data_IF_678406659795
#
_entry.id   IF_678406659795
#
_cell.length_a   1.000
_cell.length_b   1.000
_cell.length_c   1.000
_cell.angle_alpha   90.00
_cell.angle_beta   90.00
_cell.angle_gamma   90.00
#
_symmetry.space_group_name_H-M   'P 1'
#
loop_
_entity.id
_entity.type
_entity.pdbx_description
1 polymer ?
#
# COMPACT_ATOMS: atom_id res chain seq x y z
N UNK A 1 15.69 21.76 11.45
CA UNK A 1 14.29 21.43 12.38
C UNK A 1 14.13 20.78 13.10
N UNK A 2 13.62 20.90 14.64
CA UNK A 2 13.52 20.06 15.48
C UNK A 2 12.55 18.90 15.38
N UNK A 3 12.91 17.84 15.71
CA UNK A 3 12.18 16.33 15.67
C UNK A 3 10.40 16.49 16.10
N UNK A 4 9.71 15.97 15.18
CA UNK A 4 8.23 15.99 15.64
C UNK A 4 8.35 15.38 17.04
N UNK A 5 7.09 15.42 17.91
CA UNK A 5 7.17 14.63 19.21
C UNK A 5 6.54 13.61 19.28
N UNK A 6 7.31 12.42 20.05
CA UNK A 6 6.48 11.24 20.12
C UNK A 6 5.16 11.49 20.37
N UNK A 7 4.13 10.16 19.80
CA UNK A 7 2.47 10.37 20.16
C UNK A 7 2.69 8.87 21.13
N UNK A 8 3.39 8.30 20.87
CA UNK A 8 3.22 7.16 21.64
C UNK A 8 4.27 6.27 22.15
N UNK A 9 3.51 5.87 23.69
CA UNK A 9 4.46 5.19 24.11
C UNK A 9 5.75 4.47 23.71
N UNK A 10 5.41 3.42 22.68
CA UNK A 10 6.06 2.48 22.04
C UNK A 10 6.96 2.83 20.42
N UNK A 11 7.03 4.02 20.52
CA UNK A 11 7.41 5.05 19.32
C UNK A 11 9.00 4.39 19.87
N UNK A 12 9.69 4.41 18.31
CA UNK A 12 10.97 3.74 18.44
C UNK A 12 12.06 5.66 17.92
N UNK A 13 13.57 5.39 18.40
CA UNK A 13 13.95 6.37 17.69
C UNK A 13 14.05 7.02 16.50
N UNK A 14 13.65 8.29 15.60
CA UNK A 14 13.90 8.65 14.31
C UNK A 14 14.87 7.84 13.94
N UNK A 15 14.75 7.44 12.93
CA UNK A 15 15.74 7.16 11.68
C UNK A 15 15.97 8.33 10.77
N UNK A 16 16.94 9.20 10.04
CA UNK A 16 17.03 10.01 9.21
C UNK A 16 16.75 9.01 8.05
N UNK A 17 16.20 9.42 6.64
CA UNK A 17 15.29 8.90 5.38
C UNK A 17 16.32 7.68 4.88
N UNK A 18 17.95 8.82 4.89
CA UNK A 18 19.43 7.75 4.33
C UNK A 18 19.71 7.52 5.14
N UNK A 19 19.36 6.43 6.44
CA UNK A 19 20.02 5.74 7.41
C UNK A 19 20.84 4.39 6.79
N UNK A 20 20.57 3.89 5.79
CA UNK A 20 21.00 2.95 5.35
C UNK A 20 22.57 3.23 3.83
N UNK A 21 22.35 4.53 4.29
CA UNK A 21 23.41 4.96 3.48
C UNK A 21 22.90 4.59 2.02
N UNK A 22 21.87 4.58 1.12
CA UNK A 22 21.77 4.22 -0.04
C UNK A 22 20.82 5.13 -0.48
N UNK A 23 20.71 5.80 -1.85
CA UNK A 23 20.16 6.33 -2.43
C UNK A 23 19.79 6.07 -4.00
N UNK A 24 18.31 6.44 -4.23
CA UNK A 24 17.96 6.24 -5.73
C UNK A 24 18.48 6.25 -6.94
N UNK A 25 19.06 5.70 -7.72
CA UNK A 25 19.58 5.62 -9.20
C UNK A 25 18.85 7.05 -9.82
N UNK A 26 19.25 7.15 -10.74
CA UNK A 26 18.85 7.89 -11.67
C UNK A 26 17.89 7.01 -12.70
N UNK A 27 16.47 7.77 -12.26
CA UNK A 27 15.65 6.42 -13.22
C UNK A 27 15.58 7.65 -15.09
N UNK A 28 15.18 6.90 -15.97
CA UNK A 28 14.83 6.97 -16.98
C UNK A 28 14.25 7.99 -17.31
N UNK A 29 13.03 8.40 -16.69
CA UNK A 29 11.79 9.21 -16.28
C UNK A 29 11.46 9.83 -15.40
N UNK A 30 9.89 9.85 -15.02
CA UNK A 30 8.95 10.53 -14.18
C UNK A 30 9.22 9.33 -13.24
N UNK A 31 9.44 8.87 -11.59
CA UNK A 31 9.15 8.52 -11.08
C UNK A 31 7.28 7.73 -11.33
N UNK A 32 6.80 6.49 -11.15
CA UNK A 32 5.63 6.71 -11.06
C UNK A 32 5.02 6.97 -9.90
N UNK A 33 3.96 7.63 -10.13
CA UNK A 33 3.19 8.72 -8.89
C UNK A 33 2.62 7.92 -8.00
N UNK A 34 1.83 6.60 -8.29
CA UNK A 34 1.33 5.81 -7.49
C UNK A 34 1.64 4.26 -7.41
N UNK A 35 2.71 3.69 -6.50
CA UNK A 35 2.74 2.36 -6.07
C UNK A 35 2.34 1.50 -5.89
N UNK A 36 2.09 0.52 -5.65
CA UNK A 36 0.98 -0.52 -5.16
C UNK A 36 1.69 -2.06 -4.87
N UNK A 37 1.62 -2.21 -3.79
CA UNK A 37 2.70 -3.67 -2.99
C UNK A 37 1.80 -4.31 -2.71
N UNK A 38 2.10 -5.73 -2.74
CA UNK A 38 1.54 -6.99 -2.78
C UNK A 38 2.71 -7.57 -1.31
N UNK A 39 2.65 -7.53 -0.06
CA UNK A 39 4.12 -8.03 0.16
C UNK A 39 3.96 -9.44 1.01
N UNK A 40 4.05 -9.85 0.07
CA UNK A 40 4.05 -11.40 -0.09
C UNK A 40 5.24 -12.64 0.26
N UNK A 41 5.17 -13.92 0.93
CA UNK A 41 6.12 -14.19 1.15
C UNK A 41 6.64 -14.65 2.80
N UNK A 42 6.15 -13.84 3.50
CA UNK A 42 6.29 -13.76 4.69
C UNK A 42 6.78 -15.58 5.43
N UNK A 43 5.73 -16.02 5.25
CA UNK A 43 5.41 -17.29 5.78
C UNK A 43 6.36 -18.46 4.94
N UNK A 44 7.05 -18.54 4.11
CA UNK A 44 7.63 -18.72 3.10
C UNK A 44 9.31 -19.21 3.50
N UNK A 45 9.48 -17.69 3.83
CA UNK A 45 10.67 -17.21 4.24
C UNK A 45 11.24 -17.51 5.85
N UNK A 46 9.78 -17.63 6.31
CA UNK A 46 10.31 -17.68 8.09
C UNK A 46 10.27 -20.06 8.07
N UNK A 47 10.09 -20.50 6.79
CA UNK A 47 10.11 -21.84 6.77
C UNK A 47 11.01 -21.98 6.26
N UNK A 48 11.98 -21.57 5.37
CA UNK A 48 13.08 -21.82 4.83
C UNK A 48 13.95 -21.53 5.75
N UNK A 49 14.15 -20.56 6.56
CA UNK A 49 14.98 -20.98 8.21
C UNK A 49 14.41 -21.45 9.16
N UNK A 50 13.59 -22.04 8.85
CA UNK A 50 13.17 -23.04 10.52
C UNK A 50 12.60 -22.82 11.30
N UNK A 51 12.04 -21.63 11.09
CA UNK A 51 10.74 -20.35 12.21
C UNK A 51 9.52 -20.56 11.86
N UNK A 52 8.97 -20.16 12.94
CA UNK A 52 7.44 -19.97 12.69
C UNK A 52 7.53 -18.85 11.68
N UNK A 53 5.70 -19.11 11.06
CA UNK A 53 5.67 -17.99 10.11
C UNK A 53 5.36 -16.89 10.59
N UNK A 54 4.96 -16.07 11.94
CA UNK A 54 4.86 -15.21 12.70
C UNK A 54 6.13 -14.33 12.67
N UNK A 55 7.58 -14.62 12.51
CA UNK A 55 8.58 -14.65 12.45
C UNK A 55 9.16 -13.52 11.46
N UNK A 56 8.52 -14.57 10.24
CA UNK A 56 8.89 -13.87 8.41
C UNK A 56 8.07 -12.75 8.66
N UNK A 57 6.28 -12.65 9.54
CA UNK A 57 5.61 -11.01 9.29
C UNK A 57 6.83 -10.15 10.27
N UNK A 58 7.42 -10.63 11.40
CA UNK A 58 7.82 -9.63 12.07
C UNK A 58 9.27 -8.76 11.73
N UNK A 59 9.86 -9.72 10.90
CA UNK A 59 11.06 -9.26 9.71
C UNK A 59 10.44 -8.24 8.36
N UNK A 60 9.58 -8.42 7.96
CA UNK A 60 8.72 -7.84 7.02
C UNK A 60 8.24 -6.64 7.86
N UNK A 61 8.15 -6.51 9.01
CA UNK A 61 7.75 -4.38 9.45
C UNK A 61 8.98 -3.96 9.26
N UNK A 62 9.93 -4.64 9.60
CA UNK A 62 11.73 -3.52 9.29
C UNK A 62 11.58 -3.17 7.65
N UNK A 63 11.42 -4.56 6.86
CA UNK A 63 11.69 -4.01 5.24
C UNK A 63 10.59 -3.07 5.13
N UNK A 64 9.21 -2.92 5.46
CA UNK A 64 8.25 -1.94 5.28
C UNK A 64 8.40 -0.71 5.05
N UNK A 65 9.27 -0.34 6.30
CA UNK A 65 10.22 0.75 6.66
C UNK A 65 10.95 1.29 5.48
N UNK A 66 11.91 0.48 5.76
CA UNK A 66 13.05 0.34 4.32
C UNK A 66 12.43 0.81 2.87
N UNK A 67 11.31 0.35 2.60
CA UNK A 67 10.82 0.50 1.43
C UNK A 67 9.92 1.84 1.28
N UNK A 68 9.27 2.20 2.32
CA UNK A 68 8.83 3.59 2.61
C UNK A 68 9.74 4.63 2.93
N UNK A 69 10.57 4.63 3.40
CA UNK A 69 11.88 5.33 3.51
C UNK A 69 12.39 5.68 1.58
N UNK A 70 12.73 4.43 0.84
CA UNK A 70 12.74 4.37 -0.51
C UNK A 70 11.92 4.95 -1.45
N UNK A 71 10.63 5.07 -0.96
CA UNK A 71 9.59 5.66 -1.89
C UNK A 71 9.17 6.51 -1.85
N UNK A 72 9.99 7.48 -0.46
CA UNK A 72 10.24 9.37 -0.09
C UNK A 72 11.31 9.64 -1.02
N UNK A 73 12.52 8.88 -0.94
CA UNK A 73 13.63 9.26 -1.87
C UNK A 73 13.31 9.21 -3.16
N UNK A 74 13.15 8.24 -3.61
CA UNK A 74 12.75 8.39 -4.93
C UNK A 74 11.27 9.09 -5.42
N UNK A 75 10.95 9.85 -4.57
CA UNK A 75 9.94 11.26 -5.09
C UNK A 75 8.23 10.34 -5.34
N UNK A 76 8.48 9.25 -4.93
CA UNK A 76 6.67 8.52 -4.86
C UNK A 76 5.80 9.88 -4.67
N UNK A 77 4.50 9.46 -4.94
CA UNK A 77 3.75 10.38 -3.97
C UNK A 77 2.50 9.41 -3.58
N UNK A 78 2.10 8.40 -4.16
CA UNK A 78 1.57 7.79 -3.49
C UNK A 78 2.20 6.06 -2.97
N UNK A 79 2.33 5.61 -2.36
CA UNK A 79 2.53 4.14 -1.88
C UNK A 79 1.29 3.89 -0.99
N UNK A 80 0.48 2.19 -1.81
CA UNK A 80 -0.42 1.66 -1.33
C UNK A 80 0.43 0.00 -1.10
N UNK A 81 -0.10 -0.24 0.26
CA UNK A 81 0.31 -1.59 0.67
C UNK A 81 -0.59 -2.73 1.08
N UNK A 82 -0.63 -4.09 0.73
CA UNK A 82 -1.39 -4.68 1.41
C UNK A 82 -1.20 -5.78 2.26
N UNK A 83 -1.57 -5.05 3.60
CA UNK A 83 -0.91 -5.01 4.47
C UNK A 83 -2.17 -6.47 5.60
N UNK A 84 -3.29 -6.81 5.35
CA UNK A 84 -4.15 -7.32 5.69
C UNK A 84 -5.84 -7.82 4.70
N UNK A 85 -5.64 -8.26 3.93
CA UNK A 85 -6.42 -8.80 3.41
C UNK A 85 -7.68 -9.41 3.42
N UNK A 86 -8.88 -9.59 2.96
CA UNK A 86 -10.50 -10.60 3.55
C UNK A 86 -10.23 -11.82 3.51
N UNK A 87 -9.40 -12.01 2.06
CA UNK A 87 -9.18 -13.37 2.53
C UNK A 87 -8.19 -13.82 3.55
N UNK A 88 -8.09 -13.14 4.15
CA UNK A 88 -6.55 -13.76 5.42
C UNK A 88 -7.74 -14.34 6.48
N UNK A 89 -9.43 -13.98 6.45
CA UNK A 89 -9.94 -14.12 7.87
C UNK A 89 -10.18 -16.03 7.22
N UNK A 90 -9.70 -16.81 6.64
CA UNK A 90 -9.91 -18.17 5.85
C UNK A 90 -8.43 -18.67 6.69
N UNK A 91 -7.72 -18.39 7.63
CA UNK A 91 -6.56 -18.55 7.78
C UNK A 91 -6.58 -18.44 9.29
N UNK A 92 -5.69 -19.22 9.97
CA UNK A 92 -5.71 -19.98 12.01
C UNK A 92 -6.39 -18.90 12.56
N UNK A 93 -7.11 -19.08 13.35
CA UNK A 93 -7.89 -17.96 14.49
C UNK A 93 -5.95 -16.99 14.95
N UNK A 94 -5.34 -18.25 14.88
CA UNK A 94 -3.89 -17.30 15.70
C UNK A 94 -3.07 -16.54 14.66
N UNK A 95 -2.92 -17.16 13.41
CA UNK A 95 -2.72 -15.97 12.42
C UNK A 95 -3.40 -15.14 12.25
N UNK A 96 -4.66 -14.95 12.21
CA UNK A 96 -5.82 -13.89 12.53
C UNK A 96 -5.52 -12.72 12.82
N UNK A 97 -5.09 -13.24 14.66
CA UNK A 97 -4.92 -12.62 15.62
C UNK A 97 -3.90 -11.70 15.54
N UNK A 98 -2.50 -12.56 15.57
CA UNK A 98 -1.24 -12.21 14.88
C UNK A 98 -1.18 -10.72 13.75
N UNK A 99 -2.14 -11.06 12.72
CA UNK A 99 -2.35 -10.21 12.00
C UNK A 99 -2.76 -9.04 12.44
N UNK A 100 -3.85 -8.97 12.78
CA UNK A 100 -4.20 -7.69 13.68
C UNK A 100 -3.58 -6.66 15.02
N UNK A 101 -2.82 -7.77 15.61
CA UNK A 101 -1.54 -7.15 16.34
C UNK A 101 -0.91 -6.50 15.77
N UNK A 102 -0.12 -6.78 14.20
CA UNK A 102 1.00 -6.55 13.68
C UNK A 102 0.68 -5.05 13.22
N UNK A 103 -0.83 -5.03 12.69
CA UNK A 103 -1.37 -3.76 12.13
C UNK A 103 -1.06 -2.38 13.32
N UNK A 104 -1.34 -3.00 14.67
CA UNK A 104 -1.31 -2.05 15.66
C UNK A 104 0.08 -1.81 15.84
N UNK A 105 1.14 -2.79 15.62
CA UNK A 105 2.62 -2.69 16.17
C UNK A 105 3.28 -1.71 15.07
N UNK A 106 2.69 -1.54 13.99
CA UNK A 106 3.31 -0.52 13.09
C UNK A 106 3.25 0.63 13.31
N UNK A 107 1.73 0.51 13.20
CA UNK A 107 1.55 2.29 13.66
C UNK A 107 1.47 2.68 15.05
N UNK A 108 1.78 2.33 16.60
CA UNK A 108 2.79 2.10 17.28
C UNK A 108 4.09 2.97 17.62
N UNK A 109 4.68 1.72 17.09
CA UNK A 109 6.14 2.45 16.45
C UNK A 109 5.89 3.44 15.98
N UNK A 110 5.76 3.12 14.26
CA UNK A 110 6.29 3.88 13.23
C UNK A 110 5.34 4.79 12.77
N UNK A 111 4.00 5.60 13.45
CA UNK A 111 3.12 6.29 12.87
C UNK A 111 4.06 7.70 12.86
N UNK A 112 5.04 8.01 13.91
CA UNK A 112 5.41 9.22 14.38
C UNK A 112 7.11 9.12 13.73
N UNK A 113 7.41 8.01 13.39
CA UNK A 113 8.06 8.32 12.26
C UNK A 113 8.30 8.58 10.66
N UNK A 114 6.64 7.75 10.26
CA UNK A 114 5.99 8.45 9.40
C UNK A 114 5.83 9.79 9.15
N UNK A 115 5.87 10.30 10.36
CA UNK A 115 4.88 11.71 10.72
C UNK A 115 6.55 12.76 10.29
N UNK A 116 7.02 12.28 11.46
CA UNK A 116 8.53 12.99 10.79
C UNK A 116 9.21 13.46 9.27
N UNK A 117 9.43 12.00 8.59
CA UNK A 117 9.17 11.65 7.18
C UNK A 117 8.14 12.81 6.48
N UNK A 118 7.43 13.54 6.72
CA UNK A 118 6.41 13.58 6.70
C UNK A 118 5.10 12.91 5.45
N UNK A 119 5.06 11.60 5.79
CA UNK A 119 3.88 11.17 5.49
C UNK A 119 2.93 11.14 5.77
N UNK A 120 1.85 11.07 4.78
CA UNK A 120 0.42 11.43 5.39
C UNK A 120 -0.45 9.51 5.27
N UNK A 121 -0.73 9.59 6.43
CA UNK A 121 -1.03 8.14 6.37
C UNK A 121 -2.52 7.98 6.21
N UNK A 122 -2.90 6.77 5.53
CA UNK A 122 -4.25 6.60 5.19
C UNK A 122 -4.95 5.29 5.07
N UNK A 123 -6.30 5.07 5.41
CA UNK A 123 -6.43 3.27 5.73
C UNK A 123 -7.46 3.27 4.63
N UNK A 124 -7.82 2.48 3.90
CA UNK A 124 -8.19 1.24 2.79
C UNK A 124 -8.46 0.06 3.17
N UNK A 125 -9.61 -0.11 3.35
CA UNK A 125 -10.82 -1.15 3.78
C UNK A 125 -11.81 -0.93 5.15
N UNK A 126 -12.04 -2.55 5.48
CA UNK A 126 -13.99 -1.95 6.03
C UNK A 126 -13.23 -2.85 7.71
N UNK A 127 -14.67 -1.76 8.00
CA UNK A 127 -14.51 -1.85 9.41
C UNK A 127 -15.09 -3.44 9.70
N UNK A 128 -16.25 -4.10 8.93
CA UNK A 128 -16.54 -5.54 9.67
C UNK A 128 -15.63 -6.42 10.39
N UNK A 129 -15.63 -6.91 11.33
CA UNK A 129 -14.59 -7.82 12.05
C UNK A 129 -13.15 -7.29 11.92
N UNK A 130 -12.82 -6.11 11.67
CA UNK A 130 -11.72 -5.60 12.20
C UNK A 130 -11.66 -4.93 14.11
N UNK A 131 -11.06 -5.35 14.45
CA UNK A 131 -10.93 -5.45 16.50
C UNK A 131 -11.24 -3.25 16.48
N UNK A 132 -11.96 -3.05 16.96
CA UNK A 132 -12.29 -1.40 17.51
C UNK A 132 -10.88 -0.78 17.98
N UNK A 133 -10.18 -1.90 18.38
CA UNK A 133 -8.19 -1.28 18.36
C UNK A 133 -7.82 -1.00 17.45
N UNK A 134 -7.88 -1.66 16.53
CA UNK A 134 -7.14 -1.20 15.18
C UNK A 134 -8.15 -0.19 14.69
N UNK A 135 -9.02 -0.53 14.51
CA UNK A 135 -9.94 1.14 13.54
C UNK A 135 -9.17 2.23 14.35
N UNK A 136 -9.63 2.30 15.87
CA UNK A 136 -9.24 3.74 16.18
C UNK A 136 -7.53 3.87 16.27
N UNK A 137 -6.83 2.78 16.16
CA UNK A 137 -5.04 2.96 15.72
C UNK A 137 -4.79 3.44 14.45
N UNK A 138 -5.58 3.40 13.48
CA UNK A 138 -5.56 3.56 12.21
C UNK A 138 -6.10 4.94 12.12
N UNK A 139 -7.34 5.56 12.65
CA UNK A 139 -7.73 6.85 12.43
C UNK A 139 -6.99 7.58 13.11
N UNK A 140 -6.51 7.12 14.01
CA UNK A 140 -5.65 8.65 14.91
C UNK A 140 -4.08 8.58 13.94
N UNK A 141 -3.84 7.66 13.49
CA UNK A 141 -2.45 7.88 12.28
C UNK A 141 -3.00 8.66 11.35
N UNK A 142 -4.45 8.39 10.88
CA UNK A 142 -4.53 9.30 9.77
C UNK A 142 -4.56 10.22 9.92
N UNK A 143 -5.38 10.84 11.17
CA UNK A 143 -5.12 12.50 12.36
C UNK A 143 -4.63 13.14 12.55
N UNK A 144 -3.20 12.40 12.85
CA UNK A 144 -2.07 12.71 13.30
C UNK A 144 -1.28 13.22 11.82
N UNK A 145 -1.49 12.71 10.80
CA UNK A 145 -0.38 12.95 9.77
C UNK A 145 -1.23 13.93 8.72
N UNK A 146 -2.59 14.16 8.69
CA UNK A 146 -3.32 14.83 7.96
C UNK A 146 -2.82 15.65 7.15
N UNK A 147 -1.91 16.77 7.78
CA UNK A 147 -1.38 17.84 6.91
C UNK A 147 -0.15 17.45 6.25
N UNK A 148 0.59 16.15 6.34
CA UNK A 148 1.70 16.07 5.39
C UNK A 148 1.45 15.80 4.01
N UNK A 149 2.40 16.00 3.50
CA UNK A 149 2.43 16.51 2.28
C UNK A 149 3.79 15.41 1.40
N UNK A 150 4.64 15.51 1.78
CA UNK A 150 6.28 14.30 0.88
C UNK A 150 5.42 13.20 0.34
N UNK A 151 4.56 12.32 1.18
CA UNK A 151 3.83 10.88 0.44
C UNK A 151 2.67 10.60 1.14
N UNK A 152 1.55 10.14 0.35
CA UNK A 152 0.17 9.55 1.05
C UNK A 152 0.92 7.96 0.97
N UNK A 153 1.03 7.42 2.31
CA UNK A 153 0.95 6.18 2.36
C UNK A 153 -0.41 5.02 2.85
N UNK A 154 -1.14 4.74 2.00
CA UNK A 154 -2.42 3.97 2.21
C UNK A 154 -1.99 2.82 2.27
N UNK A 155 -2.11 2.06 4.13
CA UNK A 155 -2.46 1.01 4.58
C UNK A 155 -3.72 0.48 4.29
N UNK A 156 -3.68 -1.09 3.54
CA UNK A 156 -5.19 -1.94 3.00
C UNK A 156 -4.59 -2.78 3.93
N UNK A 157 -5.93 -2.61 4.94
CA UNK A 157 -5.77 -3.22 6.40
C UNK A 157 -7.80 -3.92 6.21
N UNK A 158 -7.85 -5.19 6.31
CA UNK A 158 -8.97 -5.92 5.89
C UNK A 158 -9.30 -5.46 4.46
N UNK A 159 -8.57 -5.15 3.91
CA UNK A 159 -9.31 -4.79 2.46
C UNK A 159 -9.51 -5.65 1.30
N UNK A 160 -10.09 -5.37 0.15
CA UNK A 160 -10.21 -6.51 -0.50
C UNK A 160 -10.65 -5.92 -1.77
N UNK A 161 -10.50 -5.89 -3.55
CA UNK A 161 -11.15 -4.74 -4.73
C UNK A 161 -12.16 -5.20 -4.77
N UNK A 162 -13.02 -6.33 -5.16
CA UNK A 162 -14.13 -6.86 -5.09
C UNK A 162 -15.19 -6.08 -3.81
N UNK A 163 -14.85 -6.15 -2.70
CA UNK A 163 -15.05 -5.50 -1.71
C UNK A 163 -15.74 -4.02 -1.43
N UNK A 164 -14.83 -3.61 -1.68
CA UNK A 164 -14.36 -1.91 -1.81
C UNK A 164 -15.43 -1.91 -3.25
N UNK A 165 -15.31 -1.73 -4.68
CA UNK A 165 -16.87 -2.03 -5.14
C UNK A 165 -17.81 -2.35 -4.79
N UNK A 166 -18.29 -3.74 -4.17
CA UNK A 166 -19.40 -3.52 -3.62
C UNK A 166 -20.46 -2.64 -2.62
N UNK A 167 -19.06 -1.99 -1.75
CA UNK A 167 -20.01 -1.54 -0.71
C UNK A 167 -20.12 0.29 -1.58
N UNK A 168 -18.92 0.49 -2.38
CA UNK A 168 -19.51 1.88 -3.62
C UNK A 168 -20.62 1.70 -4.25
N UNK A 169 -20.89 0.55 -4.63
CA UNK A 169 -21.98 0.49 -5.38
C UNK A 169 -23.17 0.18 -4.09
N UNK A 170 -23.37 -0.64 -3.03
CA UNK A 170 -24.11 -0.18 -2.53
C UNK A 170 -24.67 0.83 -1.44
N UNK A 171 -23.61 2.03 -1.50
CA UNK A 171 -23.65 3.31 -1.30
C UNK A 171 -25.08 3.94 -2.02
N UNK A 172 -24.28 4.34 -3.97
CA UNK A 172 -24.80 4.29 -5.09
C UNK A 172 -26.12 4.07 -5.08
N UNK A 173 -26.51 2.60 -4.69
CA UNK A 173 -28.04 2.19 -4.50
C UNK A 173 -28.63 2.88 -3.21
N UNK A 174 -28.46 3.43 -2.50
CA UNK A 174 -28.65 3.75 -1.10
C UNK A 174 -29.03 5.46 -1.47
N UNK A 175 -28.01 5.98 -2.28
CA UNK A 175 -28.55 7.71 -3.27
C UNK A 175 -29.27 7.52 -3.61
N UNK A 176 -29.65 6.46 -4.75
CA UNK A 176 -30.88 5.91 -5.92
C UNK A 176 -31.85 6.37 -5.51
N UNK A 177 -32.36 5.31 -3.72
CA UNK A 177 -33.06 5.16 -3.29
C UNK A 177 -33.79 5.73 -2.70
N UNK A 178 -33.15 7.14 -2.14
CA UNK A 178 -33.16 8.07 -1.55
C UNK A 178 -33.91 9.25 -2.55
N UNK A 179 -33.28 8.87 -3.83
CA UNK A 179 -33.68 10.21 -4.63
C UNK A 179 -32.99 11.05 -5.01
N UNK A 180 -31.62 10.87 -4.47
CA UNK A 180 -30.25 12.00 -4.28
C UNK A 180 -29.53 12.12 -5.41
N UNK A 181 -29.54 10.71 -6.46
CA UNK A 181 -28.69 10.34 -7.79
C UNK A 181 -30.06 9.75 -8.64
N UNK A 182 -29.87 9.96 -9.93
CA UNK A 182 -30.77 8.82 -10.61
C UNK A 182 -30.12 7.96 -11.52
N UNK A 183 -30.21 6.57 -11.61
CA UNK A 183 -29.45 5.64 -12.09
C UNK A 183 -28.79 5.58 -12.83
N UNK A 184 -29.35 6.84 -14.34
CA UNK A 184 -29.05 7.43 -15.73
C UNK A 184 -27.09 7.89 -15.10
N UNK A 185 -27.12 8.41 -14.18
CA UNK A 185 -26.34 9.03 -13.77
C UNK A 185 -24.64 8.65 -13.31
N UNK A 186 -24.77 7.63 -13.00
CA UNK A 186 -24.31 6.01 -12.19
C UNK A 186 -23.09 6.06 -13.50
N UNK A 187 -21.39 6.69 -12.78
CA UNK A 187 -20.42 7.02 -13.95
C UNK A 187 -19.39 6.20 -13.59
N UNK A 188 -18.06 5.92 -14.39
CA UNK A 188 -16.98 5.26 -13.40
C UNK A 188 -16.42 6.34 -12.44
N UNK A 189 -16.75 7.80 -12.47
CA UNK A 189 -16.29 8.88 -11.90
C UNK A 189 -17.43 8.69 -10.45
N UNK A 190 -18.76 8.24 -11.00
CA UNK A 190 -19.23 8.13 -9.83
C UNK A 190 -18.76 6.97 -8.74
N UNK A 191 -18.57 5.95 -9.79
CA UNK A 191 -18.24 4.69 -8.53
C UNK A 191 -16.33 5.23 -7.71
N UNK A 192 -15.40 5.69 -8.33
CA UNK A 192 -14.36 6.54 -8.10
C UNK A 192 -15.05 7.01 -6.77
N UNK A 193 -15.67 7.89 -6.77
CA UNK A 193 -16.26 8.96 -5.64
C UNK A 193 -16.30 8.16 -4.11
N UNK A 194 -17.05 6.86 -4.50
CA UNK A 194 -17.33 6.31 -3.39
C UNK A 194 -16.41 5.02 -2.33
N UNK A 195 -15.31 4.93 -3.41
CA UNK A 195 -13.89 3.70 -3.18
C UNK A 195 -13.68 4.35 -1.89
N UNK A 196 -13.18 3.59 -1.09
CA UNK A 196 -12.54 3.75 0.41
C UNK A 196 -11.40 5.19 0.43
N UNK A 197 -10.69 5.13 -0.71
CA UNK A 197 -9.80 6.63 -0.91
C UNK A 197 -10.38 7.49 -1.89
N UNK A 198 -11.26 8.28 -1.92
CA UNK A 198 -11.91 8.51 -3.66
C UNK A 198 -10.70 9.75 -4.17
N UNK A 199 -10.01 10.18 -3.13
CA UNK A 199 -8.62 11.13 -3.90
C UNK A 199 -7.54 10.27 -3.89
N UNK A 200 -7.21 8.99 -4.19
CA UNK A 200 -6.51 8.01 -4.38
C UNK A 200 -6.44 8.32 -5.60
N UNK A 201 -5.21 8.52 -6.46
CA UNK A 201 -4.89 8.27 -8.07
C UNK A 201 -4.66 6.70 -8.66
N UNK A 202 -4.81 6.35 -9.85
CA UNK A 202 -4.79 5.12 -10.32
C UNK A 202 -3.27 4.76 -10.08
N UNK A 203 -3.06 3.17 -10.01
CA UNK A 203 -1.75 3.09 -9.97
C UNK A 203 -1.07 2.92 -11.31
N UNK A 204 0.12 3.36 -11.20
CA UNK A 204 1.13 3.18 -12.19
C UNK A 204 1.84 2.12 -12.48
N UNK A 205 2.37 1.72 -11.06
CA UNK A 205 2.90 0.89 -10.77
C UNK A 205 2.99 -0.23 -9.61
N UNK A 206 2.26 -1.78 -10.36
CA UNK A 206 1.73 -2.41 -9.14
C UNK A 206 3.12 -3.72 -8.66
N UNK A 207 3.86 -3.79 -7.75
CA UNK A 207 4.70 -4.69 -7.34
C UNK A 207 3.98 -5.13 -6.59
N UNK A 208 4.71 -6.90 -6.83
CA UNK A 208 4.19 -8.30 -6.15
C UNK A 208 5.86 -8.83 -5.55
N UNK A 209 6.08 -9.13 -4.57
CA UNK A 209 7.20 -9.90 -3.48
C UNK A 209 6.91 -11.35 -4.27
N UNK A 210 7.89 -12.51 -4.18
CA UNK A 210 8.05 -13.93 -3.65
C UNK A 210 7.93 -14.40 -5.37
N UNK A 211 7.65 -14.07 -6.79
CA UNK A 211 7.58 -14.58 -7.28
C UNK A 211 6.19 -14.94 -8.15
N UNK A 212 4.93 -14.82 -6.96
CA UNK A 212 3.53 -14.86 -7.57
C UNK A 212 3.00 -14.23 -8.75
N UNK A 213 2.65 -14.57 -9.54
CA UNK A 213 2.22 -13.60 -10.68
C UNK A 213 0.60 -13.37 -10.40
N UNK A 214 -0.04 -12.57 -9.39
CA UNK A 214 -0.91 -12.41 -9.22
C UNK A 214 -1.56 -11.00 -8.88
N UNK A 215 -3.00 -10.25 -9.20
CA UNK A 215 -2.85 -9.52 -8.23
C UNK A 215 -4.00 -9.54 -6.87
N UNK A 216 -3.72 -10.64 -6.91
CA UNK A 216 -4.71 -11.07 -5.38
C UNK A 216 -5.91 -10.43 -4.79
N UNK A 217 -7.10 -10.20 -5.60
CA UNK A 217 -7.82 -8.80 -4.91
C UNK A 217 -7.67 -7.38 -4.71
N UNK A 218 -5.99 -7.02 -4.94
CA UNK A 218 -5.41 -5.59 -4.52
C UNK A 218 -5.96 -4.46 -5.57
N UNK A 219 -6.31 -3.72 -5.02
CA UNK A 219 -6.66 -1.95 -5.71
C UNK A 219 -7.19 -2.42 -7.00
N UNK A 220 -8.16 -3.19 -7.44
CA UNK A 220 -8.92 -3.73 -8.88
C UNK A 220 -9.57 -2.70 -9.41
N UNK A 221 -9.79 -1.56 -8.62
CA UNK A 221 -10.31 -0.52 -9.50
C UNK A 221 -9.03 0.00 -10.43
N UNK A 222 -8.37 0.73 -9.07
CA UNK A 222 -6.98 1.93 -9.35
C UNK A 222 -6.33 1.15 -10.27
N UNK A 223 -5.66 -0.12 -10.06
CA UNK A 223 -5.09 -1.24 -11.00
C UNK A 223 -5.12 -1.19 -12.12
N UNK A 224 -6.67 -1.20 -12.69
CA UNK A 224 -7.16 -1.62 -13.72
C UNK A 224 -6.15 -1.39 -15.57
N UNK A 225 -4.91 -0.07 -15.38
CA UNK A 225 -4.23 0.17 -16.04
C UNK A 225 -2.69 -0.14 -15.69
N UNK A 226 -2.47 -0.58 -14.54
CA UNK A 226 -0.93 -0.88 -13.90
C UNK A 226 -0.42 -1.51 -14.62
N UNK A 227 0.96 -1.12 -14.53
CA UNK A 227 2.06 -1.85 -15.14
C UNK A 227 2.43 -2.65 -13.56
N UNK A 228 2.30 -4.19 -14.02
CA UNK A 228 2.93 -5.38 -12.73
C UNK A 228 4.11 -5.85 -13.24
N UNK A 229 4.98 -5.69 -12.36
CA UNK A 229 6.48 -5.76 -11.48
C UNK A 229 6.66 -7.30 -10.71
N UNK A 230 6.66 -8.13 -10.97
CA UNK A 230 6.69 -9.68 -10.14
C UNK A 230 8.15 -9.60 -9.84
N UNK A 231 8.66 -9.43 -8.46
CA UNK A 231 9.90 -9.93 -8.07
C UNK A 231 10.06 -11.14 -7.04
N UNK A 232 11.08 -12.11 -7.21
CA UNK A 232 11.07 -13.54 -6.95
C UNK A 232 11.17 -13.44 -5.41
N UNK A 233 12.05 -12.17 -5.13
CA UNK A 233 12.66 -11.74 -3.71
C UNK A 233 11.13 -12.00 -2.62
N UNK A 234 11.42 -12.45 -1.31
CA UNK A 234 10.48 -12.30 -0.50
C UNK A 234 10.42 -11.05 0.29
N UNK A 235 9.27 -10.85 0.58
CA UNK A 235 8.75 -9.62 0.91
C UNK A 235 10.06 -9.31 2.51
N UNK A 236 10.12 -10.41 3.56
CA UNK A 236 11.44 -10.17 4.25
C UNK A 236 13.01 -9.91 3.95
N UNK A 237 13.46 -10.12 3.16
CA UNK A 237 13.98 -9.72 2.30
C UNK A 237 14.24 -8.66 1.16
N UNK A 238 13.14 -8.11 1.32
CA UNK A 238 12.13 -6.86 -0.04
C UNK A 238 13.18 -5.20 0.55
N UNK A 239 13.65 -4.80 -0.45
CA UNK A 239 14.43 -3.52 0.32
C UNK A 239 13.91 -2.50 -0.47
N UNK A 240 14.14 -1.09 -0.17
CA UNK A 240 14.21 -0.30 -0.88
C UNK A 240 14.87 -0.07 -2.22
N UNK A 241 15.84 -0.69 -2.36
CA UNK A 241 17.25 -1.36 -3.96
C UNK A 241 15.83 -1.91 -4.98
N UNK A 242 15.02 -3.05 -3.99
CA UNK A 242 14.29 -3.54 -4.78
C UNK A 242 13.04 -2.98 -5.42
N UNK A 243 12.45 -1.66 -4.71
CA UNK A 243 11.58 -0.76 -4.84
C UNK A 243 12.41 -0.22 -6.34
N UNK A 244 13.65 0.32 -6.20
CA UNK A 244 14.29 1.06 -7.61
C UNK A 244 14.57 0.58 -8.54
N UNK A 245 15.03 -1.01 -8.47
CA UNK A 245 14.44 -1.94 -9.27
C UNK A 245 13.08 -1.73 -9.87
N UNK A 246 12.80 -1.87 -9.56
CA UNK A 246 10.99 -2.41 -10.16
C UNK A 246 10.73 -0.43 -10.91
N UNK A 247 10.91 0.05 -10.38
CA UNK A 247 10.52 1.29 -10.86
C UNK A 247 11.75 1.61 -12.15
N UNK A 248 12.93 1.24 -12.01
CA UNK A 248 13.58 1.17 -13.32
C UNK A 248 13.23 0.40 -14.46
N UNK A 249 12.75 -1.01 -13.86
CA UNK A 249 11.47 -1.86 -15.04
C UNK A 249 10.60 -0.96 -15.48
N UNK A 250 9.86 -0.73 -14.57
CA UNK A 250 8.29 0.13 -15.56
C UNK A 250 9.25 1.49 -16.20
N UNK A 251 10.59 1.80 -16.28
CA UNK A 251 11.19 2.76 -17.20
C UNK A 251 11.13 1.57 -18.53
N UNK A 252 11.59 0.55 -18.64
CA UNK A 252 12.23 0.01 -19.28
C UNK A 252 11.23 -0.40 -20.44
N UNK A 253 10.09 -0.40 -20.15
CA UNK A 253 8.75 -0.81 -20.53
C UNK A 253 8.63 0.69 -21.67
N UNK A 254 8.05 -0.20 -22.85
CA UNK A 254 7.59 0.91 -23.96
C UNK A 254 6.30 1.21 -23.59
N UNK A 255 5.96 2.78 -23.11
CA UNK A 255 4.84 3.25 -22.40
C UNK A 255 3.59 3.26 -23.75
N UNK A 256 2.92 1.78 -24.48
CA UNK A 256 1.77 2.13 -24.64
C UNK A 256 0.44 2.58 -24.03
N UNK A 257 -0.06 3.96 -24.09
CA UNK A 257 -1.02 4.43 -23.28
C UNK A 257 -1.63 4.62 -24.84
N UNK A 258 -2.29 3.81 -25.31
CA UNK A 258 -3.82 4.21 -26.30
C UNK A 258 -3.28 4.70 -27.29
N UNK A 259 -1.57 4.58 -27.79
CA UNK A 259 -1.29 5.59 -29.18
C UNK A 259 -0.18 4.79 -29.40
N UNK A 260 0.05 3.43 -29.91
CA UNK A 260 0.62 3.11 -29.98
C UNK A 260 1.92 4.17 -31.86
N UNK A 261 3.17 4.49 -31.49
CA UNK A 261 3.53 5.57 -32.68
C UNK A 261 3.87 3.88 -33.92
N UNK A 262 3.09 4.50 -34.78
CA UNK A 262 3.24 3.74 -35.73
C UNK A 262 4.73 4.01 -36.31
N UNK A 263 5.56 2.91 -36.36
CA UNK A 263 7.30 2.83 -37.07
C UNK A 263 6.81 1.72 -37.91
N UNK A 264 6.01 2.03 -39.17
CA UNK A 264 6.40 1.32 -39.88
C UNK A 264 8.32 1.34 -40.81
N UNK A 265 9.05 0.49 -40.40
CA UNK A 265 10.03 0.33 -41.81
C UNK A 265 9.73 0.16 -42.94
N UNK A 266 10.18 0.90 -43.41
CA UNK A 266 10.54 1.18 -45.15
C UNK A 266 11.18 0.12 -45.82
#
# INVERSE_FOLDING_TARGET
MTPKPYTHRDAVPYKPLDWTGLTPPRFAGPVPEHVAIVMDGNGRWANRQGLPRVEGHRQGIEQLLDVVAGAVQAGVKHLSVYAFSTENWKRSPEEVRFLMNFSRIVLHRYRDQLNEWDVRIRWAGRKPRLWGSVIKDLQEAEKLTAGNRTMTFTMCVNYGGRYEIVDAVRELAEEVKAGRLKPSAITEKAIAKRLYVPDMPDVDLFIRSSGEQRTSNFMLWEAAYAEMVFLDRLWPDFTRADLWEAIRIFHSRDRRYGGAVDTPTV
#
